data_IF_078765821165
#
_entry.id   IF_078765821165
#
_cell.length_a   1.000
_cell.length_b   1.000
_cell.length_c   1.000
_cell.angle_alpha   90.00
_cell.angle_beta   90.00
_cell.angle_gamma   90.00
#
_symmetry.space_group_name_H-M   'P 1'
#
loop_
_entity.id
_entity.type
_entity.pdbx_description
1 polymer ?
#
# COMPACT_ATOMS: atom_id res chain seq x y z
N UNK A 1 -58.57 -50.84 -10.33
CA UNK A 1 -59.21 -49.49 -10.34
C UNK A 1 -59.05 -48.94 -9.20
N UNK A 2 -58.55 -47.72 -9.09
CA UNK A 2 -58.61 -47.13 -7.85
C UNK A 2 -59.76 -46.38 -7.56
N UNK A 3 -60.52 -46.24 -6.60
CA UNK A 3 -61.83 -45.54 -6.17
C UNK A 3 -61.61 -43.84 -6.18
N UNK A 4 -62.98 -42.97 -6.15
CA UNK A 4 -62.95 -41.74 -6.46
C UNK A 4 -62.32 -41.03 -4.96
N UNK A 5 -62.39 -41.87 -4.08
CA UNK A 5 -61.62 -41.56 -2.72
C UNK A 5 -60.31 -41.83 -2.54
N UNK A 6 -59.78 -42.48 -3.24
CA UNK A 6 -58.42 -43.49 -2.91
C UNK A 6 -57.98 -42.33 -3.57
N UNK A 7 -58.13 -41.97 -5.17
CA UNK A 7 -57.61 -40.59 -5.92
C UNK A 7 -57.73 -39.51 -5.14
N UNK A 8 -58.61 -39.03 -4.78
CA UNK A 8 -59.09 -37.78 -3.83
C UNK A 8 -57.27 -38.12 -2.60
N UNK A 9 -57.24 -39.02 -1.88
CA UNK A 9 -56.37 -38.72 -0.73
C UNK A 9 -55.24 -38.95 -1.29
N UNK A 10 -54.77 -39.65 -2.96
CA UNK A 10 -52.95 -39.16 -3.31
C UNK A 10 -53.39 -37.97 -3.62
N UNK A 11 -53.96 -37.21 -4.38
CA UNK A 11 -54.09 -35.66 -4.85
C UNK A 11 -53.35 -34.79 -3.52
N UNK A 12 -54.32 -35.19 -2.32
CA UNK A 12 -53.83 -34.70 -1.08
C UNK A 12 -52.47 -34.61 -0.46
N UNK A 13 -52.44 -36.14 -0.26
CA UNK A 13 -51.19 -36.40 -0.05
C UNK A 13 -49.63 -35.80 -0.93
N UNK A 14 -49.99 -35.99 -2.03
CA UNK A 14 -48.83 -35.19 -2.90
C UNK A 14 -49.00 -33.82 -2.92
N UNK A 15 -49.93 -33.08 -3.14
CA UNK A 15 -50.08 -31.30 -2.86
C UNK A 15 -49.58 -31.14 -0.87
N UNK A 16 -49.38 -32.02 -0.30
CA UNK A 16 -48.88 -31.80 1.11
C UNK A 16 -47.82 -32.01 0.87
N UNK A 17 -47.08 -32.73 -0.10
CA UNK A 17 -45.33 -33.71 0.19
C UNK A 17 -44.92 -32.34 -0.85
N UNK A 18 -45.41 -31.61 -1.32
CA UNK A 18 -45.23 -30.09 -2.40
C UNK A 18 -45.23 -29.20 -1.91
N UNK A 19 -45.75 -29.11 -0.85
CA UNK A 19 -45.75 -27.98 0.05
C UNK A 19 -44.37 -28.13 1.48
N UNK A 20 -44.59 -29.31 1.78
CA UNK A 20 -43.42 -29.98 2.83
C UNK A 20 -41.85 -30.74 2.43
N UNK A 21 -42.03 -30.46 1.15
CA UNK A 21 -40.61 -30.48 0.56
C UNK A 21 -39.76 -28.93 1.26
N UNK A 22 -38.89 -29.10 1.89
CA UNK A 22 -37.99 -27.42 1.99
C UNK A 22 -38.23 -27.55 0.65
N UNK A 23 -38.59 -26.00 0.49
CA UNK A 23 -38.93 -25.06 -0.91
C UNK A 23 -37.01 -25.17 -0.61
N UNK A 24 -36.24 -25.41 -2.02
CA UNK A 24 -35.01 -25.09 -1.49
C UNK A 24 -34.85 -23.67 -1.71
N UNK A 25 -34.83 -23.24 -0.67
CA UNK A 25 -34.58 -21.49 -0.58
C UNK A 25 -33.87 -20.97 -1.71
N UNK A 26 -34.07 -20.91 -3.15
CA UNK A 26 -34.28 -20.54 -3.56
C UNK A 26 -34.80 -18.62 -3.08
N UNK A 27 -33.22 -18.04 -2.32
CA UNK A 27 -33.42 -17.17 -1.65
C UNK A 27 -34.07 -16.16 -3.09
N UNK A 28 -35.32 -16.05 -3.21
CA UNK A 28 -35.68 -14.56 -3.84
C UNK A 28 -34.36 -13.47 -3.62
N UNK A 29 -33.47 -13.46 -4.38
CA UNK A 29 -32.28 -12.34 -4.72
C UNK A 29 -32.74 -11.01 -4.42
N UNK A 30 -32.77 -10.74 -3.01
CA UNK A 30 -33.64 -9.55 -2.66
C UNK A 30 -32.17 -8.33 -3.41
N UNK A 31 -32.67 -7.43 -4.25
CA UNK A 31 -32.26 -5.89 -4.96
C UNK A 31 -30.82 -5.89 -4.02
N UNK A 32 -30.64 -5.92 -3.03
CA UNK A 32 -29.62 -5.21 -2.01
C UNK A 32 -28.35 -5.79 -1.82
N UNK A 33 -27.80 -6.96 -2.44
CA UNK A 33 -26.91 -7.87 -2.28
C UNK A 33 -25.77 -7.07 -3.60
N UNK A 34 -26.51 -7.05 -4.96
CA UNK A 34 -25.32 -6.44 -5.76
C UNK A 34 -25.20 -5.14 -5.59
N UNK A 35 -25.86 -4.49 -4.53
CA UNK A 35 -26.00 -2.90 -4.49
C UNK A 35 -24.46 -2.97 -3.25
N UNK A 36 -24.27 -4.00 -2.15
CA UNK A 36 -23.36 -4.01 -1.25
C UNK A 36 -21.84 -3.55 -2.18
N UNK A 37 -22.00 -4.77 -3.19
CA UNK A 37 -20.79 -4.62 -3.86
C UNK A 37 -20.58 -3.21 -4.46
N UNK A 38 -21.68 -2.63 -5.18
CA UNK A 38 -21.00 -1.79 -5.89
C UNK A 38 -21.02 -0.46 -5.30
N UNK A 39 -21.66 -0.29 -3.82
CA UNK A 39 -21.56 0.54 -3.10
C UNK A 39 -19.92 0.87 -2.34
N UNK A 40 -19.88 -0.36 -1.98
CA UNK A 40 -18.62 -0.76 -1.47
C UNK A 40 -17.58 -0.40 -2.53
N UNK A 41 -17.19 -1.03 -3.84
CA UNK A 41 -16.68 -0.78 -4.51
C UNK A 41 -16.02 0.77 -5.05
N UNK A 42 -17.69 1.58 -4.93
CA UNK A 42 -17.51 3.42 -5.37
C UNK A 42 -16.83 3.91 -4.11
N UNK A 43 -16.20 3.32 -2.63
CA UNK A 43 -15.23 4.19 -1.79
C UNK A 43 -14.20 3.75 -1.98
N UNK A 44 -13.67 2.82 -3.10
CA UNK A 44 -12.37 2.39 -3.25
C UNK A 44 -11.43 3.20 -4.47
N UNK A 45 -10.50 3.61 -4.58
CA UNK A 45 -9.35 4.29 -5.62
C UNK A 45 -10.12 3.51 -6.70
N UNK A 46 -10.58 2.30 -7.28
CA UNK A 46 -10.60 1.81 -8.08
C UNK A 46 -11.60 0.70 -8.65
N UNK A 47 -12.89 1.50 -8.67
CA UNK A 47 -14.29 0.77 -8.28
C UNK A 47 -14.01 -0.14 -9.58
N UNK A 48 -13.81 -0.13 -10.95
CA UNK A 48 -14.02 -1.33 -11.85
C UNK A 48 -13.73 -2.44 -11.63
N UNK A 49 -11.74 -2.58 -11.54
CA UNK A 49 -11.55 -3.52 -10.56
C UNK A 49 -12.23 -4.08 -9.55
N UNK A 50 -12.26 -3.39 -8.33
CA UNK A 50 -12.81 -3.96 -7.11
C UNK A 50 -14.43 -4.60 -7.78
N UNK A 51 -15.25 -3.80 -8.35
CA UNK A 51 -16.27 -4.72 -9.23
C UNK A 51 -15.79 -5.83 -9.61
N UNK A 52 -14.88 -5.91 -10.78
CA UNK A 52 -14.59 -7.39 -11.74
C UNK A 52 -13.57 -8.65 -10.67
N UNK A 53 -12.84 -8.25 -10.09
CA UNK A 53 -12.74 -9.19 -8.51
C UNK A 53 -14.35 -9.58 -8.25
N UNK A 54 -14.67 -8.48 -6.79
CA UNK A 54 -15.66 -9.32 -6.27
C UNK A 54 -16.71 -9.99 -6.98
N UNK A 55 -16.88 -9.36 -8.06
CA UNK A 55 -18.41 -10.29 -9.33
C UNK A 55 -17.76 -11.05 -9.64
N UNK A 56 -16.51 -11.84 -9.97
CA UNK A 56 -16.02 -12.82 -10.32
C UNK A 56 -15.72 -14.03 -9.48
N UNK A 57 -16.15 -13.66 -7.72
CA UNK A 57 -15.60 -14.44 -6.98
C UNK A 57 -17.17 -14.84 -6.55
N UNK A 58 -17.75 -16.12 -6.60
CA UNK A 58 -19.29 -16.40 -6.40
C UNK A 58 -19.60 -16.21 -4.97
N UNK A 59 -18.83 -16.26 -3.76
CA UNK A 59 -19.03 -15.62 -2.41
C UNK A 59 -19.25 -14.42 -2.28
N UNK A 60 -19.00 -13.35 -3.39
CA UNK A 60 -19.19 -11.48 -3.40
C UNK A 60 -20.61 -11.69 -3.76
N UNK A 61 -21.49 -12.48 -3.95
CA UNK A 61 -22.71 -11.97 -3.90
C UNK A 61 -23.54 -12.55 -2.50
N UNK A 62 -23.35 -13.02 -1.86
CA UNK A 62 -23.78 -13.23 -0.26
C UNK A 62 -23.05 -12.85 0.94
N UNK A 63 -21.67 -12.02 0.60
CA UNK A 63 -20.71 -11.36 1.32
C UNK A 63 -21.28 -10.57 2.23
N UNK A 64 -21.01 -9.80 3.41
CA UNK A 64 -21.07 -8.59 4.09
C UNK A 64 -19.80 -8.00 3.40
N UNK A 65 -19.52 -6.64 4.39
CA UNK A 65 -18.08 -5.76 3.86
C UNK A 65 -16.99 -6.21 4.44
N UNK A 66 -17.05 -7.41 5.32
CA UNK A 66 -16.24 -8.41 5.98
C UNK A 66 -15.82 -9.39 4.89
N UNK A 67 -16.82 -9.84 4.61
CA UNK A 67 -16.64 -11.24 3.28
C UNK A 67 -15.95 -10.15 1.90
N UNK A 68 -16.38 -9.12 1.70
CA UNK A 68 -15.79 -8.70 0.46
C UNK A 68 -14.53 -8.89 0.62
N UNK A 69 -14.28 -7.45 2.14
CA UNK A 69 -12.24 -7.49 2.18
C UNK A 69 -12.34 -8.70 2.03
N UNK A 70 -12.22 -10.07 2.54
CA UNK A 70 -11.70 -11.39 2.87
C UNK A 70 -11.48 -11.96 1.43
N UNK A 71 -12.10 -11.37 0.01
CA UNK A 71 -12.57 -12.03 -1.32
C UNK A 71 -10.82 -11.12 -1.46
N UNK A 72 -11.18 -9.77 -1.28
CA UNK A 72 -9.76 -9.19 -1.97
C UNK A 72 -8.55 -9.52 -1.24
N UNK A 73 -8.59 -10.22 0.10
CA UNK A 73 -7.46 -10.64 0.18
C UNK A 73 -6.75 -12.40 -0.09
N UNK A 74 -7.80 -12.86 -0.53
CA UNK A 74 -7.53 -13.49 -1.04
C UNK A 74 -7.42 -13.76 -2.51
N UNK A 75 -7.94 -12.58 -3.10
CA UNK A 75 -7.13 -12.20 -4.39
C UNK A 75 -5.58 -11.71 -4.51
N UNK A 76 -5.02 -10.97 -3.39
CA UNK A 76 -4.20 -10.50 -3.09
C UNK A 76 -3.16 -11.76 -3.27
N UNK A 77 -3.48 -12.64 -2.02
CA UNK A 77 -2.84 -13.88 -2.19
C UNK A 77 -2.30 -14.90 -3.31
N UNK A 78 -3.89 -15.29 -4.03
CA UNK A 78 -3.96 -15.69 -5.14
C UNK A 78 -2.87 -15.00 -6.49
N UNK A 79 -2.87 -13.85 -6.53
CA UNK A 79 -1.72 -12.58 -7.55
C UNK A 79 -0.55 -13.27 -6.94
N UNK A 80 0.00 -12.70 -5.33
CA UNK A 80 1.50 -13.19 -5.12
C UNK A 80 2.09 -14.75 -5.34
N UNK A 81 0.71 -15.53 -4.98
CA UNK A 81 1.36 -16.73 -5.43
C UNK A 81 1.78 -17.11 -6.65
N UNK A 82 0.87 -16.59 -7.78
CA UNK A 82 1.02 -16.49 -9.17
C UNK A 82 2.52 -16.45 -9.17
N UNK A 83 2.98 -14.69 -8.73
CA UNK A 83 4.21 -14.04 -8.80
C UNK A 83 5.56 -14.74 -8.29
N UNK A 84 5.45 -15.28 -7.44
CA UNK A 84 6.21 -15.67 -6.53
C UNK A 84 6.99 -16.99 -7.27
N UNK A 85 5.93 -18.03 -7.28
CA UNK A 85 6.17 -18.74 -8.77
C UNK A 85 6.77 -18.15 -10.33
N UNK A 86 6.42 -17.51 -10.70
CA UNK A 86 7.00 -16.67 -11.88
C UNK A 86 8.98 -15.94 -11.38
N UNK A 87 8.87 -15.96 -10.13
CA UNK A 87 10.57 -15.38 -9.67
C UNK A 87 10.99 -16.46 -9.63
N UNK A 88 10.68 -17.89 -8.89
CA UNK A 88 11.38 -18.46 -9.00
C UNK A 88 11.60 -19.47 -10.34
N UNK A 89 10.58 -19.01 -11.53
CA UNK A 89 11.29 -19.91 -12.43
C UNK A 89 12.19 -18.75 -13.41
N UNK A 90 11.93 -17.37 -13.27
CA UNK A 90 12.51 -16.32 -13.65
C UNK A 90 14.10 -16.34 -12.66
N UNK A 91 14.35 -17.09 -11.85
CA UNK A 91 15.27 -17.53 -11.09
C UNK A 91 16.46 -18.60 -12.09
N UNK A 92 15.60 -19.54 -12.25
CA UNK A 92 15.65 -21.04 -12.81
C UNK A 92 16.39 -21.03 -14.28
N UNK A 93 15.64 -19.91 -14.53
CA UNK A 93 15.96 -19.29 -16.60
C UNK A 93 17.13 -19.07 -16.62
N UNK A 94 18.25 -18.12 -15.33
CA UNK A 94 18.86 -17.12 -15.26
C UNK A 94 19.03 -15.51 -15.69
N UNK A 95 17.99 -14.81 -15.02
CA UNK A 95 17.68 -14.13 -14.83
C UNK A 95 18.34 -13.34 -13.71
N UNK A 96 18.55 -11.93 -13.73
CA UNK A 96 19.37 -11.43 -12.33
C UNK A 96 18.77 -12.11 -10.90
N UNK A 97 19.85 -12.61 -10.82
CA UNK A 97 19.68 -13.52 -9.82
C UNK A 97 19.62 -12.90 -8.16
N UNK A 98 20.27 -11.58 -7.95
CA UNK A 98 20.11 -10.67 -6.32
C UNK A 98 18.83 -9.63 -7.07
N UNK A 99 18.61 -9.48 -7.71
CA UNK A 99 16.89 -8.90 -8.01
C UNK A 99 15.88 -9.42 -7.76
N UNK A 100 16.15 -10.55 -8.42
CA UNK A 100 14.98 -11.97 -8.32
C UNK A 100 14.89 -12.37 -6.70
N UNK A 101 15.96 -12.95 -6.56
CA UNK A 101 16.23 -13.38 -5.03
C UNK A 101 15.19 -12.66 -4.22
N UNK A 102 15.75 -11.17 -4.18
CA UNK A 102 15.18 -9.90 -3.31
C UNK A 102 14.11 -9.57 -3.63
N UNK A 103 13.30 -9.83 -5.07
CA UNK A 103 11.94 -9.93 -5.40
C UNK A 103 10.93 -11.43 -4.19
N UNK A 104 11.82 -12.40 -4.71
CA UNK A 104 11.28 -13.60 -3.83
C UNK A 104 10.69 -13.25 -2.47
N UNK A 105 11.45 -12.81 -1.98
CA UNK A 105 11.32 -12.49 -0.51
C UNK A 105 10.45 -11.76 0.10
N UNK A 106 10.43 -10.73 -0.90
CA UNK A 106 8.95 -9.30 -0.89
C UNK A 106 7.56 -10.31 -0.98
N UNK A 107 7.27 -10.81 -1.93
CA UNK A 107 6.49 -11.65 -2.04
C UNK A 107 6.21 -12.84 -1.45
N UNK A 108 7.17 -13.26 -0.76
CA UNK A 108 7.12 -14.37 0.62
C UNK A 108 6.74 -13.58 1.61
N UNK A 109 7.13 -12.40 1.69
CA UNK A 109 6.55 -11.58 3.06
C UNK A 109 4.94 -11.52 2.56
N UNK A 110 4.75 -11.20 1.74
CA UNK A 110 3.04 -10.84 1.68
C UNK A 110 2.05 -12.01 1.59
N UNK A 111 2.82 -13.17 1.43
CA UNK A 111 1.88 -14.60 1.05
C UNK A 111 2.09 -15.06 3.01
N UNK A 112 3.20 -14.86 3.88
CA UNK A 112 3.36 -15.41 5.16
C UNK A 112 3.11 -14.72 6.00
N UNK A 113 3.18 -12.88 5.87
CA UNK A 113 2.84 -12.44 6.83
C UNK A 113 1.88 -11.33 6.97
N UNK A 114 1.79 -10.77 5.47
CA UNK A 114 0.49 -9.58 5.31
C UNK A 114 -0.51 -10.27 5.25
N UNK A 115 -1.00 -11.16 4.20
CA UNK A 115 -1.72 -12.42 4.18
C UNK A 115 -2.57 -12.75 5.02
N UNK A 116 -1.67 -13.32 5.93
CA UNK A 116 -2.56 -13.77 7.27
C UNK A 116 -2.75 -13.31 7.92
N UNK A 117 -2.57 -11.39 8.26
CA UNK A 117 -2.48 -10.70 8.85
C UNK A 117 -3.38 -10.35 8.91
N UNK A 118 -4.07 -9.85 7.89
CA UNK A 118 -4.88 -9.35 6.66
C UNK A 118 -5.94 -9.87 7.35
N UNK A 119 -6.17 -11.22 6.82
CA UNK A 119 -7.12 -12.26 7.19
C UNK A 119 -7.54 -11.92 8.70
N UNK A 120 -6.86 -12.67 9.44
CA UNK A 120 -6.77 -12.54 11.16
C UNK A 120 -7.65 -11.04 11.50
N UNK A 121 -7.12 -10.31 11.46
CA UNK A 121 -7.52 -9.02 11.24
C UNK A 121 -8.76 -8.86 11.10
N UNK A 122 -9.47 -8.75 10.01
CA UNK A 122 -10.46 -8.92 9.55
C UNK A 122 -11.86 -10.23 10.38
N UNK A 123 -11.27 -11.76 10.38
CA UNK A 123 -12.09 -12.23 11.38
C UNK A 123 -12.16 -12.27 12.94
N UNK A 124 -11.27 -10.81 13.27
CA UNK A 124 -11.04 -10.33 15.19
C UNK A 124 -11.92 -9.14 14.82
N UNK A 125 -12.45 -8.51 13.36
CA UNK A 125 -13.28 -7.19 13.61
C UNK A 125 -11.85 -5.76 13.24
N UNK A 126 -10.74 -6.26 13.16
CA UNK A 126 -10.27 -5.56 13.38
C UNK A 126 -9.33 -4.59 12.07
N UNK A 127 -10.37 -4.33 10.74
CA UNK A 127 -10.36 -3.93 9.68
C UNK A 127 -9.69 -2.50 9.26
N UNK A 128 -9.09 -2.01 10.81
CA UNK A 128 -7.68 -1.08 10.13
C UNK A 128 -6.56 -1.89 10.32
N UNK A 129 -6.53 -2.54 11.04
CA UNK A 129 -4.93 -3.62 10.92
C UNK A 129 -4.98 -4.97 9.39
N UNK A 130 -6.40 -4.68 9.29
CA UNK A 130 -6.59 -5.37 7.82
C UNK A 130 -6.13 -4.60 6.58
N UNK A 131 -6.35 -3.38 6.62
CA UNK A 131 -5.86 -2.30 5.90
C UNK A 131 -4.37 -2.11 5.54
N UNK A 132 -4.25 -1.92 6.97
CA UNK A 132 -2.88 -1.66 6.63
C UNK A 132 -1.98 -2.95 6.09
N UNK A 133 -2.37 -4.12 6.64
CA UNK A 133 -1.60 -5.16 5.94
C UNK A 133 -1.59 -5.81 4.68
N UNK A 134 -3.09 -5.14 4.12
CA UNK A 134 -3.16 -5.17 2.92
C UNK A 134 -2.46 -4.38 1.69
N UNK A 135 -2.03 -2.78 2.70
CA UNK A 135 -1.32 -2.31 2.05
C UNK A 135 0.08 -2.44 1.73
N UNK A 136 0.66 -2.90 2.82
CA UNK A 136 2.42 -3.16 3.01
C UNK A 136 2.40 -4.27 1.88
N UNK A 137 1.57 -5.06 1.44
CA UNK A 137 1.42 -5.88 0.36
C UNK A 137 1.96 -5.31 -0.99
N UNK A 138 1.07 -4.15 -1.32
CA UNK A 138 0.92 -3.72 -2.46
C UNK A 138 2.63 -2.41 -2.14
N UNK A 139 3.20 -2.52 -1.38
CA UNK A 139 4.71 -2.13 -0.76
C UNK A 139 5.69 -3.12 -1.48
N UNK A 140 5.53 -4.03 -0.47
CA UNK A 140 6.30 -5.68 -0.84
C UNK A 140 6.35 -5.28 -2.68
N UNK A 141 5.57 -5.01 -3.17
CA UNK A 141 5.47 -5.59 -4.43
C UNK A 141 6.12 -4.47 -5.38
N UNK A 142 5.78 -3.03 -4.90
CA UNK A 142 6.53 -1.83 -5.08
C UNK A 142 8.12 -2.17 -4.96
N UNK A 143 8.50 -2.95 -4.20
CA UNK A 143 9.76 -2.65 -3.87
C UNK A 143 10.78 -3.72 -4.82
N UNK A 144 9.67 -4.67 -4.82
CA UNK A 144 10.43 -5.74 -6.13
C UNK A 144 10.48 -4.90 -6.91
N UNK A 145 9.74 -4.75 -7.75
CA UNK A 145 10.02 -3.62 -8.94
C UNK A 145 11.65 -2.65 -8.91
N UNK A 146 11.28 -1.87 -7.57
CA UNK A 146 12.46 -1.28 -7.33
C UNK A 146 13.84 -1.52 -7.72
N UNK A 147 14.20 -2.64 -7.11
CA UNK A 147 15.32 -4.38 -7.04
C UNK A 147 16.05 -3.79 -8.08
N UNK A 148 15.23 -4.24 -9.54
CA UNK A 148 15.55 -3.96 -11.12
C UNK A 148 16.36 -2.35 -11.51
N UNK A 149 15.81 -1.82 -10.89
CA UNK A 149 16.58 -0.20 -11.31
C UNK A 149 15.83 0.37 -12.36
N UNK A 150 14.65 -0.07 -12.66
CA UNK A 150 13.98 0.17 -13.73
C UNK A 150 13.14 -1.34 -14.24
N UNK A 151 12.59 -1.09 -15.77
CA UNK A 151 11.49 -1.94 -15.84
C UNK A 151 12.08 -3.38 -15.39
N UNK A 152 10.92 -3.90 -14.73
CA UNK A 152 11.47 -5.97 -14.85
C UNK A 152 10.42 -6.69 -15.35
N UNK A 153 11.15 -7.81 -15.71
CA UNK A 153 9.96 -8.81 -15.86
C UNK A 153 8.83 -8.92 -15.12
N UNK A 154 8.64 -8.38 -14.41
CA UNK A 154 7.31 -8.45 -13.72
C UNK A 154 6.30 -7.36 -13.23
N UNK A 155 6.77 -6.11 -14.36
CA UNK A 155 6.70 -4.90 -14.24
C UNK A 155 4.97 -4.88 -13.96
N UNK A 156 4.48 -5.67 -15.13
CA UNK A 156 3.03 -5.72 -14.89
C UNK A 156 1.95 -6.26 -13.61
N UNK A 157 2.60 -7.69 -13.30
CA UNK A 157 2.34 -8.05 -12.21
C UNK A 157 2.54 -7.08 -11.00
N UNK A 158 3.43 -6.60 -10.60
CA UNK A 158 3.55 -5.64 -9.15
C UNK A 158 3.17 -4.18 -9.51
N UNK A 159 2.60 -3.88 -10.78
CA UNK A 159 1.25 -3.14 -11.19
C UNK A 159 0.49 -3.64 -10.54
N UNK A 160 0.06 -4.70 -11.13
CA UNK A 160 -1.44 -5.52 -10.73
C UNK A 160 -1.62 -5.52 -8.96
N UNK A 161 -0.53 -5.14 -8.65
CA UNK A 161 -0.59 -5.69 -7.10
C UNK A 161 -1.11 -4.11 -6.00
N UNK A 162 -0.61 -2.98 -7.05
CA UNK A 162 -1.55 -1.74 -6.73
C UNK A 162 -2.65 -1.51 -7.40
N UNK A 163 -3.68 -1.71 -6.20
CA UNK A 163 -4.66 -1.19 -5.90
C UNK A 163 -5.35 0.40 -7.10
N UNK A 164 -4.09 1.05 -7.42
CA UNK A 164 -4.41 2.28 -7.73
C UNK A 164 -3.97 2.37 -9.34
N UNK A 165 -4.61 2.46 -10.19
CA UNK A 165 -4.29 2.63 -11.82
C UNK A 165 -4.29 4.80 -11.55
N UNK A 166 -3.47 5.18 -11.78
CA UNK A 166 -2.78 6.21 -13.04
C UNK A 166 -4.23 6.63 -13.72
N UNK A 167 -4.57 7.64 -13.35
CA UNK A 167 -4.41 8.98 -14.61
C UNK A 167 -2.74 9.22 -15.58
N UNK A 168 -3.18 9.61 -16.33
CA UNK A 168 -1.93 9.95 -17.03
C UNK A 168 -1.59 10.85 -16.64
N UNK A 169 0.02 11.47 -16.44
CA UNK A 169 -0.07 13.06 -15.86
C UNK A 169 -0.03 13.71 -17.09
N UNK A 170 -0.31 14.66 -16.90
CA UNK A 170 0.38 16.29 -18.04
C UNK A 170 1.56 16.21 -17.50
N UNK A 171 2.71 16.08 -18.34
CA UNK A 171 4.37 16.45 -17.53
C UNK A 171 4.38 17.86 -17.14
N UNK A 172 3.67 18.91 -17.11
CA UNK A 172 2.94 19.75 -16.41
C UNK A 172 2.52 19.95 -14.82
N UNK A 173 2.04 18.55 -14.60
CA UNK A 173 1.63 18.31 -13.18
C UNK A 173 3.30 18.27 -12.48
N UNK A 174 3.97 17.72 -12.81
CA UNK A 174 5.31 17.56 -11.47
C UNK A 174 6.06 18.97 -11.72
N UNK A 175 6.15 19.60 -12.95
CA UNK A 175 6.76 21.29 -12.31
C UNK A 175 6.06 22.11 -11.87
N UNK A 176 4.14 21.57 -11.81
CA UNK A 176 3.33 23.04 -11.15
C UNK A 176 3.37 22.34 -9.35
N UNK A 177 3.63 20.89 -9.25
CA UNK A 177 3.70 20.27 -7.58
C UNK A 177 4.80 20.89 -7.36
N UNK A 178 6.09 21.25 -8.14
CA UNK A 178 7.17 20.88 -7.12
C UNK A 178 7.68 22.84 -7.36
N UNK A 179 7.10 23.50 -8.05
CA UNK A 179 7.52 24.72 -8.05
C UNK A 179 6.66 25.58 -6.26
N UNK A 180 5.85 24.50 -5.80
CA UNK A 180 5.22 25.04 -4.75
C UNK A 180 6.52 24.60 -3.36
N UNK A 181 7.17 23.97 -3.77
CA UNK A 181 8.39 23.15 -3.20
C UNK A 181 9.50 24.47 -2.56
N UNK A 182 9.86 24.34 -1.12
CA UNK A 182 11.17 25.12 -1.17
C UNK A 182 12.53 24.64 -1.78
N UNK A 183 12.45 23.15 -2.65
CA UNK A 183 13.37 22.88 -3.28
C UNK A 183 12.65 22.36 -5.04
N UNK A 184 11.90 23.36 -5.80
CA UNK A 184 11.59 22.99 -6.80
C UNK A 184 12.41 21.70 -7.99
N UNK A 185 13.93 22.50 -8.04
CA UNK A 185 15.00 21.07 -8.85
C UNK A 185 15.32 20.19 -8.46
N UNK A 186 15.08 20.13 -7.39
CA UNK A 186 15.49 18.83 -6.13
C UNK A 186 14.07 17.97 -6.23
N UNK A 187 12.98 18.57 -6.14
CA UNK A 187 11.85 17.90 -6.27
C UNK A 187 11.26 17.74 -7.71
N UNK A 188 11.27 18.07 -8.48
CA UNK A 188 11.65 17.68 -10.06
C UNK A 188 12.69 16.29 -10.17
N UNK A 189 13.86 16.43 -9.99
CA UNK A 189 14.53 15.54 -10.30
C UNK A 189 14.41 14.12 -9.11
N UNK A 190 13.73 13.94 -8.01
CA UNK A 190 13.35 13.22 -7.43
C UNK A 190 12.19 12.33 -8.26
N UNK A 191 11.31 13.01 -8.84
CA UNK A 191 10.17 12.69 -8.95
C UNK A 191 10.43 12.19 -10.92
N UNK A 192 11.21 12.74 -11.20
CA UNK A 192 11.57 11.99 -12.90
C UNK A 192 12.82 11.02 -12.65
N UNK A 193 13.16 11.18 -11.46
CA UNK A 193 13.89 9.68 -11.37
C UNK A 193 13.28 8.46 -11.18
N UNK A 194 11.79 8.81 -10.72
CA UNK A 194 11.14 7.85 -10.45
C UNK A 194 9.80 7.69 -11.76
N UNK A 195 9.99 6.31 -12.05
CA UNK A 195 9.07 6.22 -13.65
C UNK A 195 7.62 6.15 -13.10
N UNK A 196 7.16 6.20 -11.94
CA UNK A 196 5.72 6.26 -11.57
C UNK A 196 4.90 7.67 -11.54
N UNK A 197 6.04 8.87 -11.41
CA UNK A 197 6.06 10.29 -11.55
C UNK A 197 5.29 10.58 -12.56
N UNK A 198 5.00 9.97 -13.87
CA UNK A 198 4.78 9.94 -14.87
C UNK A 198 3.26 9.57 -15.16
N UNK A 199 2.48 8.99 -14.14
CA UNK A 199 1.51 8.21 -14.17
C UNK A 199 0.72 8.19 -13.35
N UNK A 200 1.18 9.32 -11.89
CA UNK A 200 0.24 9.58 -11.14
C UNK A 200 -0.36 11.20 -9.90
N UNK A 201 -1.59 11.16 -9.68
CA UNK A 201 -2.50 11.81 -8.90
C UNK A 201 -0.63 12.59 -8.40
N UNK A 202 -1.36 14.69 -7.48
CA UNK A 202 -0.55 14.86 -6.59
C UNK A 202 -0.09 13.88 -4.91
N UNK A 203 -0.69 13.00 -4.47
CA UNK A 203 -0.85 11.99 -3.53
C UNK A 203 -0.02 11.07 -4.05
N UNK A 204 0.18 10.70 -4.71
CA UNK A 204 1.05 9.80 -5.71
C UNK A 204 2.19 10.26 -5.53
N UNK A 205 2.52 11.55 -5.93
CA UNK A 205 3.87 11.99 -5.86
C UNK A 205 4.33 12.29 -4.86
N UNK A 206 3.54 13.02 -3.48
CA UNK A 206 3.79 12.11 -2.42
C UNK A 206 4.14 10.95 -1.55
N UNK A 207 3.41 10.55 -2.54
CA UNK A 207 4.18 8.75 -1.45
C UNK A 207 5.07 8.24 -2.40
N UNK A 208 5.97 8.95 -3.84
CA UNK A 208 6.87 8.79 -4.32
C UNK A 208 7.77 9.61 -3.37
N UNK A 209 7.55 10.51 -3.00
CA UNK A 209 8.41 11.12 -1.71
C UNK A 209 9.05 10.80 -0.68
N UNK A 210 8.16 9.75 -0.08
CA UNK A 210 7.75 9.60 1.29
C UNK A 210 8.54 8.00 0.88
N UNK A 211 8.33 7.45 -0.28
CA UNK A 211 9.12 6.33 -0.76
C UNK A 211 10.61 6.76 -0.54
N UNK A 212 10.85 8.00 -0.88
CA UNK A 212 12.32 8.23 -1.09
C UNK A 212 12.97 7.84 0.04
N UNK A 213 12.54 8.53 1.09
CA UNK A 213 12.73 8.81 2.44
C UNK A 213 12.60 7.57 2.80
N UNK A 214 12.15 6.50 2.79
CA UNK A 214 12.10 5.20 3.24
C UNK A 214 13.15 4.42 2.76
N UNK A 215 13.91 4.69 1.11
CA UNK A 215 14.98 3.90 0.65
C UNK A 215 16.04 4.83 1.12
N UNK A 216 16.19 6.18 1.94
CA UNK A 216 17.39 6.99 1.89
C UNK A 216 17.72 6.00 3.43
N UNK A 217 16.42 6.31 4.31
CA UNK A 217 16.48 5.63 5.51
C UNK A 217 17.35 3.85 5.67
N UNK A 218 16.77 3.33 4.91
CA UNK A 218 17.08 2.07 4.74
C UNK A 218 18.99 1.83 4.04
N UNK A 219 19.28 3.14 3.29
CA UNK A 219 20.76 2.71 2.91
C UNK A 219 21.61 3.39 4.04
N UNK A 220 21.17 4.35 4.57
CA UNK A 220 21.92 5.00 6.13
C UNK A 220 21.94 4.09 6.91
N UNK A 221 20.84 3.02 7.03
CA UNK A 221 20.82 2.07 8.58
C UNK A 221 22.05 1.07 7.66
N UNK A 222 21.62 0.82 6.52
CA UNK A 222 22.93 -0.24 6.08
C UNK A 222 24.31 -0.15 6.59
N UNK A 223 25.00 1.61 5.77
CA UNK A 223 26.33 2.22 6.47
C UNK A 223 26.35 2.24 7.81
N UNK A 224 25.25 2.13 8.23
CA UNK A 224 25.76 2.36 10.10
C UNK A 224 26.14 0.90 10.34
N UNK A 225 24.89 -0.42 10.09
CA UNK A 225 26.00 -1.66 10.14
C UNK A 225 27.36 -1.92 9.73
N UNK A 226 27.10 -1.63 8.59
CA UNK A 226 28.61 -1.73 8.46
C UNK A 226 29.59 -1.28 9.25
N UNK A 227 29.78 0.08 9.59
CA UNK A 227 30.24 0.80 10.62
C UNK A 227 30.91 0.30 11.62
N UNK A 228 29.38 -0.22 12.57
CA UNK A 228 29.39 -0.69 13.69
C UNK A 228 30.26 -1.94 13.52
N UNK A 229 30.64 -3.09 12.40
CA UNK A 229 31.16 -4.51 11.82
C UNK A 229 32.46 -3.92 12.25
N UNK A 230 33.04 -2.49 11.42
CA UNK A 230 34.18 -2.05 11.31
C UNK A 230 34.95 -1.92 12.59
N UNK A 231 34.26 -1.91 13.66
CA UNK A 231 34.74 -0.94 14.66
C UNK A 231 34.50 0.49 14.62
N UNK A 232 33.69 0.80 14.35
CA UNK A 232 33.25 2.52 14.76
C UNK A 232 32.50 2.51 16.02
N UNK A 233 33.05 3.61 16.42
CA UNK A 233 31.88 3.83 17.84
C UNK A 233 30.48 3.38 17.93
N UNK A 234 30.26 2.09 18.60
CA UNK A 234 29.03 0.99 18.72
C UNK A 234 28.46 1.98 19.11
N UNK A 235 28.35 2.52 20.37
CA UNK A 235 27.28 3.27 21.37
C UNK A 235 26.44 4.64 20.76
N UNK A 236 27.80 5.39 19.43
CA UNK A 236 27.02 6.61 18.55
C UNK A 236 26.31 6.12 17.45
N UNK A 237 26.79 5.02 17.03
CA UNK A 237 26.13 4.61 15.93
C UNK A 237 24.92 3.85 16.22
N UNK A 238 24.73 3.00 17.30
CA UNK A 238 23.56 2.35 17.98
C UNK A 238 22.02 3.48 17.92
N UNK A 239 22.61 4.17 18.54
CA UNK A 239 22.31 5.50 19.05
C UNK A 239 21.13 6.09 17.77
N UNK A 240 22.04 6.18 16.79
CA UNK A 240 21.57 6.49 15.16
C UNK A 240 21.06 5.73 14.55
N UNK A 241 21.04 4.48 14.62
CA UNK A 241 20.20 3.46 14.37
C UNK A 241 18.84 3.05 14.61
N UNK A 242 18.96 3.85 15.72
CA UNK A 242 17.67 3.68 16.16
C UNK A 242 16.78 5.03 15.82
N UNK A 243 16.98 6.22 15.28
CA UNK A 243 16.59 6.81 14.95
C UNK A 243 16.50 6.51 13.51
N UNK A 244 17.18 5.91 12.94
CA UNK A 244 17.16 5.98 11.50
C UNK A 244 15.55 4.22 11.50
N UNK A 245 15.71 3.46 12.39
CA UNK A 245 14.72 2.63 12.49
C UNK A 245 13.42 3.21 12.83
N UNK A 246 13.43 4.22 13.89
CA UNK A 246 11.82 5.02 13.91
C UNK A 246 11.53 5.67 12.98
N UNK A 247 12.23 6.30 12.22
CA UNK A 247 12.10 6.61 10.32
C UNK A 247 11.08 5.75 9.90
N UNK A 248 11.64 4.46 9.49
CA UNK A 248 11.09 2.73 8.75
C UNK A 248 10.17 2.59 9.29
N UNK A 249 9.75 2.17 10.96
CA UNK A 249 8.69 1.69 11.48
C UNK A 249 7.62 2.88 12.04
N UNK A 250 7.83 3.82 12.32
CA UNK A 250 6.55 5.34 12.63
C UNK A 250 6.67 5.98 11.23
N UNK A 251 7.61 6.63 11.06
CA UNK A 251 7.28 8.11 10.22
C UNK A 251 6.85 7.68 8.94
N UNK A 252 7.61 7.23 8.39
CA UNK A 252 7.25 6.33 6.84
C UNK A 252 5.78 5.81 6.52
N UNK A 253 5.25 4.45 7.44
CA UNK A 253 4.36 4.30 7.72
C UNK A 253 2.82 5.02 7.73
N UNK A 254 3.40 6.23 8.86
CA UNK A 254 2.60 7.41 9.04
C UNK A 254 2.10 8.44 8.24
N UNK A 255 3.16 8.23 7.35
CA UNK A 255 3.08 9.84 6.07
C UNK A 255 2.30 9.20 4.77
N UNK A 256 2.78 7.86 4.86
CA UNK A 256 2.09 6.85 3.97
C UNK A 256 0.49 6.90 4.27
N UNK A 257 0.31 6.77 5.31
CA UNK A 257 -1.07 6.37 5.46
C UNK A 257 -1.73 7.71 5.77
N UNK A 258 -1.52 8.82 6.31
CA UNK A 258 -2.09 10.18 6.03
C UNK A 258 -2.39 10.43 4.48
N UNK A 259 -1.36 10.52 3.69
CA UNK A 259 -2.07 10.29 1.81
C UNK A 259 -3.42 9.88 2.03
N UNK A 260 -3.03 8.55 2.34
CA UNK A 260 -4.43 7.69 1.82
C UNK A 260 -5.47 8.06 2.18
N UNK A 261 -5.65 8.69 3.70
CA UNK A 261 -6.93 9.12 3.50
C UNK A 261 -7.14 10.56 3.74
N UNK A 262 -6.18 11.80 3.14
CA UNK A 262 -6.17 12.77 2.39
C UNK A 262 -5.85 13.83 3.33
N UNK A 263 -5.62 13.68 4.40
CA UNK A 263 -4.82 14.47 5.60
C UNK A 263 -2.99 14.29 4.87
N UNK A 264 -2.85 15.28 4.62
CA UNK A 264 -1.40 15.53 3.83
C UNK A 264 -1.20 16.71 4.89
N UNK A 265 -2.08 16.88 6.08
CA UNK A 265 -0.60 17.79 6.79
C UNK A 265 -0.59 16.98 7.63
N UNK A 266 -0.78 16.00 8.21
CA UNK A 266 -0.01 14.60 9.05
C UNK A 266 0.51 14.06 8.33
N UNK A 267 0.64 14.19 7.16
CA UNK A 267 2.22 13.52 6.26
C UNK A 267 3.10 14.48 6.23
N UNK A 268 3.10 15.41 6.54
CA UNK A 268 3.62 16.63 6.10
C UNK A 268 4.76 16.44 7.46
N UNK A 269 3.81 17.07 8.34
CA UNK A 269 4.26 16.33 10.20
C UNK A 269 5.27 15.27 10.45
N UNK A 270 5.01 13.95 9.65
CA UNK A 270 5.55 12.67 9.63
C UNK A 270 6.81 12.75 9.24
N UNK A 271 6.79 13.59 7.96
CA UNK A 271 8.12 13.26 7.33
C UNK A 271 9.23 14.52 7.27
N UNK A 272 8.24 15.64 8.33
CA UNK A 272 9.09 16.43 8.77
C UNK A 272 10.10 15.63 10.33
N UNK A 273 8.68 14.94 10.79
CA UNK A 273 9.86 14.27 11.68
C UNK A 273 10.79 13.66 11.89
N UNK A 274 10.99 12.58 10.50
CA UNK A 274 11.93 12.22 9.80
C UNK A 274 13.08 12.48 9.77
N UNK A 275 13.51 14.08 8.87
CA UNK A 275 14.21 14.78 8.78
C UNK A 275 14.82 14.88 10.67
N UNK A 276 13.91 15.58 11.55
CA UNK A 276 14.69 15.82 12.93
C UNK A 276 14.92 14.19 13.88
N UNK A 277 14.83 12.99 13.04
CA UNK A 277 14.93 11.81 13.69
C UNK A 277 16.79 11.94 12.84
N UNK A 278 16.59 11.99 11.52
CA UNK A 278 18.35 11.96 10.82
C UNK A 278 18.87 12.85 11.19
N UNK A 279 18.42 13.89 11.74
CA UNK A 279 19.53 14.74 12.14
C UNK A 279 20.29 14.70 13.26
N UNK A 280 19.26 14.54 14.48
CA UNK A 280 19.56 13.89 15.85
C UNK A 280 21.03 12.99 15.73
N UNK A 281 21.04 12.10 14.67
CA UNK A 281 22.05 11.06 14.85
C UNK A 281 23.61 11.70 15.10
N UNK A 282 23.71 13.37 14.56
CA UNK A 282 24.96 13.95 14.66
C UNK A 282 24.90 14.23 16.75
N UNK A 283 24.11 14.58 17.02
CA UNK A 283 23.95 15.02 18.28
C UNK A 283 24.69 13.39 19.03
N UNK A 284 24.31 12.17 18.44
CA UNK A 284 25.38 11.50 18.96
C UNK A 284 27.04 10.96 18.80
N UNK A 285 27.66 12.30 18.25
CA UNK A 285 28.58 11.86 17.79
C UNK A 285 29.50 13.48 18.36
N UNK A 286 28.72 14.45 19.12
CA UNK A 286 28.93 15.88 19.49
C UNK A 286 29.50 16.81 18.50
N UNK A 287 28.33 16.27 16.90
CA UNK A 287 28.59 17.08 15.96
C UNK A 287 29.16 15.82 14.63
N UNK A 288 29.48 16.44 13.62
CA UNK A 288 30.04 15.59 12.45
C UNK A 288 29.80 14.21 12.34
N UNK A 289 28.89 13.36 12.18
CA UNK A 289 29.37 11.92 12.26
C UNK A 289 29.46 11.40 11.24
N UNK A 290 30.07 10.25 10.98
CA UNK A 290 30.55 9.43 9.52
C UNK A 290 28.85 9.40 8.64
N UNK A 291 27.77 9.46 9.43
CA UNK A 291 26.88 9.73 8.46
C UNK A 291 26.01 11.35 8.27
N UNK A 292 27.02 12.45 8.30
CA UNK A 292 26.87 13.72 7.73
C UNK A 292 25.89 13.88 6.59
N UNK A 293 26.72 13.67 5.46
CA UNK A 293 26.34 13.45 4.32
C UNK A 293 24.49 13.00 3.96
N UNK A 294 24.43 11.61 4.65
CA UNK A 294 23.36 11.04 4.39
C UNK A 294 21.63 11.99 5.40
N UNK A 295 22.52 11.96 6.63
CA UNK A 295 21.96 12.96 7.58
C UNK A 295 21.48 14.48 7.28
N UNK A 296 22.36 14.55 6.30
CA UNK A 296 21.84 16.13 5.83
C UNK A 296 21.40 15.90 4.11
N UNK A 297 21.56 14.62 3.46
CA UNK A 297 21.15 14.86 1.97
C UNK A 297 19.38 15.30 1.67
N UNK A 298 19.80 16.46 1.49
CA UNK A 298 18.08 17.09 0.34
C UNK A 298 17.39 16.27 0.83
N UNK A 299 16.58 15.24 0.82
CA UNK A 299 15.27 14.71 0.77
C UNK A 299 15.02 14.97 2.86
N UNK A 300 16.19 15.21 3.57
CA UNK A 300 16.36 15.69 4.92
C UNK A 300 16.67 17.03 4.67
N UNK A 301 16.40 17.65 4.15
CA UNK A 301 16.98 19.28 4.45
C UNK A 301 18.16 19.68 3.57
N UNK A 302 18.97 20.98 3.58
CA UNK A 302 19.64 21.58 3.19
C UNK A 302 19.27 23.00 2.98
N UNK A 303 20.36 24.33 3.51
CA UNK A 303 21.85 23.92 3.96
C UNK A 303 21.98 24.71 4.40
N UNK A 304 23.16 25.06 5.27
CA UNK A 304 24.29 25.73 5.37
C UNK A 304 24.40 27.16 6.44
N UNK A 305 25.02 27.58 7.60
CA UNK A 305 25.31 28.14 8.20
C UNK A 305 23.97 28.43 9.81
N UNK A 306 24.61 28.71 10.77
CA UNK A 306 23.93 28.98 11.64
C UNK A 306 22.32 28.33 12.11
N UNK A 307 22.39 27.58 13.57
CA UNK A 307 21.22 27.87 14.85
C UNK A 307 20.17 27.22 14.16
N UNK A 308 19.52 25.88 14.31
CA UNK A 308 18.32 25.84 14.82
C UNK A 308 17.02 26.74 13.72
N UNK A 309 16.76 25.98 12.44
CA UNK A 309 15.53 25.91 11.56
C UNK A 309 15.23 24.90 10.70
N UNK A 310 14.44 23.90 11.37
CA UNK A 310 13.69 22.58 10.97
C UNK A 310 13.21 23.24 9.25
N UNK A 311 13.31 22.57 8.55
CA UNK A 311 12.48 22.32 7.16
C UNK A 311 11.61 21.97 6.65
N UNK A 312 10.43 22.80 6.71
CA UNK A 312 8.87 22.11 6.41
C UNK A 312 8.95 21.64 5.50
N UNK A 313 8.47 20.20 5.41
CA UNK A 313 8.23 20.06 3.64
C UNK A 313 6.97 20.60 3.13
N UNK A 314 7.12 21.55 2.63
CA UNK A 314 6.14 22.42 1.69
C UNK A 314 5.47 21.45 0.52
N UNK A 315 5.52 20.65 0.43
CA UNK A 315 5.16 20.19 -0.44
C UNK A 315 3.68 19.51 -0.09
N UNK A 316 3.59 19.11 0.87
CA UNK A 316 2.25 18.06 1.77
C UNK A 316 1.47 19.54 1.84
N UNK A 317 1.91 20.58 2.59
CA UNK A 317 0.83 21.68 2.81
C UNK A 317 0.21 22.09 1.44
N UNK A 318 0.64 21.97 0.40
CA UNK A 318 0.46 22.66 -1.03
C UNK A 318 -0.94 21.91 -1.81
N UNK A 319 -0.99 20.70 -0.89
CA UNK A 319 -2.42 20.04 -1.66
C UNK A 319 -3.77 20.92 -1.53
N UNK A 320 -4.54 21.09 -2.57
CA UNK A 320 -5.37 22.17 -2.44
C UNK A 320 -6.79 21.23 -1.44
N UNK A 321 -6.93 21.91 -0.50
CA UNK A 321 -7.95 21.19 0.33
C UNK A 321 -9.40 21.24 -0.64
N UNK A 322 -9.58 21.46 -1.45
CA UNK A 322 -10.54 21.92 -2.85
C UNK A 322 -10.70 20.69 -3.44
N UNK A 323 -9.62 19.13 -3.30
CA UNK A 323 -10.32 18.05 -3.95
C UNK A 323 -10.96 17.32 -2.62
N UNK A 324 -11.10 17.51 -1.71
CA UNK A 324 -11.44 16.96 -0.44
C UNK A 324 -13.12 17.46 -0.22
N UNK A 325 -13.64 19.18 -0.88
CA UNK A 325 -14.96 19.19 -0.42
C UNK A 325 -16.08 18.26 -0.64
N UNK A 326 -16.57 17.53 0.48
CA UNK A 326 -18.18 17.31 0.28
C UNK A 326 -19.19 17.84 -0.64
N UNK A 327 -19.26 17.69 -1.33
CA UNK A 327 -20.90 17.89 -1.98
C UNK A 327 -21.27 16.65 -2.54
N UNK A 328 -22.14 16.35 -1.88
CA UNK A 328 -23.63 15.31 -1.63
C UNK A 328 -24.28 14.87 -0.59
N UNK A 329 -24.47 15.78 0.48
CA UNK A 329 -25.68 15.74 1.71
C UNK A 329 -26.17 17.13 1.45
N UNK A 330 -27.14 17.86 0.33
CA UNK A 330 -28.46 18.31 1.05
C UNK A 330 -28.94 18.11 0.12
#
# INVERSE_FOLDING_TARGET
MFSLRQLSLLCSILIVAIISLPACHCRVLEPNDVNLIKQTCQKTPNPNLCNQILQADPRGRTADVSGLALILVDAIKAKANGVYNKINNLIKGGGNKKALSSCADKYKTILVADVPQATQALQTGNAKFAEDAASDSAIEASSCEHGFGGKSPLTLENNACHYRVSKPNDVNLIKETCKKTPNPNLCVKLLEADPRGSTTDVTGLALILVYVIKVRANEALTKINKLIKRGGDKKALSSCADKYKTILVADVPQASQALQFGNPKFAEDATSDSVVEATSCEDSFNGKSPLTNENNASVFGENQNSGRVGVRPSLLSSIPKEEFTEDGIA
#
